data_IF_359783242468
#
_entry.id   IF_359783242468
#
_cell.length_a   1.000
_cell.length_b   1.000
_cell.length_c   1.000
_cell.angle_alpha   90.00
_cell.angle_beta   90.00
_cell.angle_gamma   90.00
#
_symmetry.space_group_name_H-M   'P 1'
#
loop_
_entity.id
_entity.type
_entity.pdbx_description
1 polymer ?
#
# COMPACT_ATOMS: atom_id res chain seq x y z
N UNK A 1 -45.12 -19.32 1.14
CA UNK A 1 -44.00 -20.44 1.62
C UNK A 1 -42.78 -19.57 0.46
N UNK A 2 -42.85 -19.71 -0.25
CA UNK A 2 -41.79 -19.71 -1.43
C UNK A 2 -41.18 -18.20 -1.45
N UNK A 3 -42.64 -17.53 -1.45
CA UNK A 3 -42.31 -15.40 -1.65
C UNK A 3 -42.01 -15.34 -0.60
N UNK A 4 -42.00 -15.89 0.58
CA UNK A 4 -40.80 -15.41 1.87
C UNK A 4 -39.31 -15.96 1.73
N UNK A 5 -39.58 -17.04 1.28
CA UNK A 5 -37.88 -17.43 0.61
C UNK A 5 -37.26 -16.41 -0.10
N UNK A 6 -38.21 -15.89 -1.15
CA UNK A 6 -37.69 -15.25 -2.28
C UNK A 6 -37.46 -13.27 -1.40
N UNK A 7 -37.79 -13.42 -0.70
CA UNK A 7 -38.17 -12.17 0.03
C UNK A 7 -36.92 -12.15 1.06
N UNK A 8 -36.71 -13.18 1.72
CA UNK A 8 -35.23 -13.65 2.80
C UNK A 8 -34.26 -13.67 1.75
N UNK A 9 -34.10 -13.90 0.41
CA UNK A 9 -32.38 -14.34 -0.23
C UNK A 9 -32.69 -13.08 -0.95
N UNK A 10 -33.21 -12.02 -0.95
CA UNK A 10 -33.78 -10.62 -1.86
C UNK A 10 -32.71 -9.52 -0.90
N UNK A 11 -33.42 -9.93 1.12
CA UNK A 11 -33.00 -9.22 1.95
C UNK A 11 -31.38 -9.22 2.18
N UNK A 12 -31.17 -10.60 2.37
CA UNK A 12 -29.92 -11.27 2.29
C UNK A 12 -28.48 -10.85 1.73
N UNK A 13 -28.98 -10.77 -0.08
CA UNK A 13 -28.27 -10.00 -0.96
C UNK A 13 -28.07 -8.68 -1.22
N UNK A 14 -29.11 -8.19 -0.52
CA UNK A 14 -28.82 -6.87 -0.07
C UNK A 14 -27.85 -6.27 0.43
N UNK A 15 -28.28 -7.01 1.80
CA UNK A 15 -27.50 -6.60 2.97
C UNK A 15 -25.78 -7.01 2.97
N UNK A 16 -25.39 -7.86 1.87
CA UNK A 16 -24.54 -8.36 1.47
C UNK A 16 -23.55 -7.49 0.58
N UNK A 17 -24.77 -6.56 0.04
CA UNK A 17 -24.03 -6.04 -1.56
C UNK A 17 -23.39 -4.82 -0.83
N UNK A 18 -24.07 -4.34 0.38
CA UNK A 18 -23.99 -3.30 1.16
C UNK A 18 -22.70 -2.90 1.96
N UNK A 19 -22.44 -4.28 2.36
CA UNK A 19 -20.98 -4.32 3.26
C UNK A 19 -20.20 -4.74 2.18
N UNK A 20 -20.12 -5.05 1.10
CA UNK A 20 -19.28 -5.13 0.23
C UNK A 20 -18.49 -3.68 -0.51
N UNK A 21 -20.16 -3.00 -0.78
CA UNK A 21 -19.62 -1.50 -1.41
C UNK A 21 -19.09 -0.69 0.21
N UNK A 22 -19.28 -0.87 1.28
CA UNK A 22 -18.55 -0.12 2.03
C UNK A 22 -17.86 -0.81 2.76
N UNK A 23 -16.94 -1.69 2.28
CA UNK A 23 -15.90 -2.13 2.40
C UNK A 23 -14.62 -1.71 1.09
N UNK A 24 -15.37 -1.96 -0.34
CA UNK A 24 -14.90 -0.84 -1.10
C UNK A 24 -14.51 0.19 -1.24
N UNK A 25 -15.33 1.61 -0.60
CA UNK A 25 -15.04 2.81 -0.38
C UNK A 25 -13.99 3.03 0.86
N UNK A 26 -13.95 2.15 1.55
CA UNK A 26 -13.27 2.26 2.72
C UNK A 26 -11.68 2.12 1.95
N UNK A 27 -11.51 1.10 1.16
CA UNK A 27 -9.93 1.04 0.83
C UNK A 27 -9.89 2.06 0.15
N UNK A 28 -10.64 2.72 -1.29
CA UNK A 28 -11.11 3.80 -1.95
C UNK A 28 -10.71 4.91 -0.96
N UNK A 29 -10.78 5.07 -0.07
CA UNK A 29 -10.78 6.49 1.24
C UNK A 29 -9.37 6.60 1.26
N UNK A 30 -9.20 5.45 1.95
CA UNK A 30 -7.82 5.46 2.60
C UNK A 30 -6.67 5.06 1.60
N UNK A 31 -7.17 4.69 0.26
CA UNK A 31 -5.70 4.57 -0.73
C UNK A 31 -5.60 5.66 -0.88
N UNK A 32 -6.74 6.59 -1.17
CA UNK A 32 -6.47 8.12 -1.65
C UNK A 32 -5.83 9.59 -0.59
N UNK A 33 -6.46 8.89 0.64
CA UNK A 33 -5.93 9.96 2.00
C UNK A 33 -4.32 9.55 1.76
N UNK A 34 -3.57 8.03 1.55
CA UNK A 34 -2.17 7.84 1.41
C UNK A 34 -1.55 8.29 0.08
N UNK A 35 -2.06 8.61 -0.75
CA UNK A 35 -1.58 8.96 -2.06
C UNK A 35 -1.65 10.89 -2.06
N UNK A 36 -2.88 11.15 -1.52
CA UNK A 36 -2.48 13.03 -1.36
C UNK A 36 -1.54 13.19 -0.15
N UNK A 37 -1.18 12.37 1.22
CA UNK A 37 -0.37 12.50 2.02
C UNK A 37 1.12 12.61 0.96
N UNK A 38 1.15 11.47 0.39
CA UNK A 38 2.62 10.93 -0.39
C UNK A 38 2.58 12.43 -1.52
N UNK A 39 1.89 13.24 -1.85
CA UNK A 39 1.62 14.02 -3.15
C UNK A 39 2.22 15.31 -1.97
N UNK A 40 1.69 15.35 -1.21
CA UNK A 40 2.37 16.49 -0.01
C UNK A 40 4.16 16.57 0.56
N UNK A 41 4.18 15.49 0.91
CA UNK A 41 5.80 14.64 0.41
C UNK A 41 6.67 15.21 -0.57
N UNK A 42 5.99 14.55 -1.89
CA UNK A 42 6.90 15.01 -3.24
C UNK A 42 6.81 16.70 -3.23
N UNK A 43 5.54 17.11 -3.01
CA UNK A 43 6.07 18.71 -3.11
C UNK A 43 6.83 19.34 -2.07
N UNK A 44 6.53 19.02 -1.13
CA UNK A 44 7.89 19.34 0.15
C UNK A 44 8.99 19.21 -0.35
N UNK A 45 9.39 17.87 -0.78
CA UNK A 45 10.76 17.14 -0.72
C UNK A 45 11.38 17.80 -2.07
N UNK A 46 10.47 18.27 -3.09
CA UNK A 46 10.29 19.25 -4.49
C UNK A 46 10.99 20.84 -4.13
N UNK A 47 10.56 21.12 -3.45
CA UNK A 47 11.05 22.83 -2.68
C UNK A 47 12.11 22.83 -1.94
N UNK A 48 12.10 21.57 -1.32
CA UNK A 48 13.69 21.24 0.12
C UNK A 48 14.94 21.19 -0.81
N UNK A 49 14.63 20.23 -1.41
CA UNK A 49 15.57 19.67 -2.57
C UNK A 49 16.08 20.61 -3.74
N UNK A 50 15.70 21.62 -3.80
CA UNK A 50 15.81 22.36 -5.46
C UNK A 50 15.08 21.91 -6.76
N UNK A 51 14.27 20.64 -6.38
CA UNK A 51 14.51 19.86 -7.67
C UNK A 51 14.75 19.08 -7.77
N UNK A 52 16.21 18.38 -7.44
CA UNK A 52 16.76 17.50 -7.53
C UNK A 52 16.73 16.13 -6.55
N UNK A 53 16.56 14.79 -7.06
CA UNK A 53 16.10 13.65 -5.84
C UNK A 53 14.99 13.85 -5.15
N UNK A 54 13.87 14.71 -5.33
CA UNK A 54 12.69 14.51 -4.38
C UNK A 54 12.09 13.42 -4.71
N UNK A 55 11.62 13.06 -3.67
CA UNK A 55 10.35 11.91 -4.02
C UNK A 55 9.09 11.80 -5.05
N UNK A 56 9.49 11.29 -5.84
CA UNK A 56 8.48 10.77 -6.96
C UNK A 56 7.31 9.59 -7.05
N UNK A 57 7.92 8.49 -6.52
CA UNK A 57 6.68 7.83 -6.31
C UNK A 57 7.28 7.04 -4.98
N UNK A 58 6.96 7.36 -3.62
CA UNK A 58 7.28 6.80 -2.77
C UNK A 58 6.28 5.57 -2.44
N UNK A 59 6.75 5.21 -0.69
CA UNK A 59 6.23 3.88 -0.81
C UNK A 59 4.40 4.27 -0.32
N UNK A 60 4.17 5.45 0.20
CA UNK A 60 2.98 6.07 0.32
C UNK A 60 1.77 6.11 -0.69
N UNK A 61 2.53 6.60 -1.83
CA UNK A 61 2.03 6.34 -3.21
C UNK A 61 1.91 4.71 -3.81
N UNK A 62 2.99 4.10 -3.48
CA UNK A 62 2.65 2.25 -3.60
C UNK A 62 1.40 2.03 -2.71
N UNK A 63 1.13 2.54 -1.34
CA UNK A 63 0.79 2.07 -0.88
C UNK A 63 -0.83 2.25 -0.54
N UNK A 64 -0.80 3.48 -1.62
CA UNK A 64 -1.88 4.17 -1.79
C UNK A 64 -2.95 3.73 -2.86
N UNK A 65 -2.23 3.20 -3.86
CA UNK A 65 -2.40 2.96 -5.31
C UNK A 65 -2.64 1.47 -5.34
N UNK A 66 -2.05 0.51 -4.60
CA UNK A 66 -1.77 -0.90 -3.94
C UNK A 66 -3.49 -1.34 -3.58
N UNK A 67 -4.19 -0.24 -2.54
CA UNK A 67 -4.92 -0.27 -1.56
C UNK A 67 -6.54 -0.10 -2.58
N UNK A 68 -5.95 1.12 -3.75
CA UNK A 68 -7.33 1.25 -4.52
C UNK A 68 -7.18 0.24 -5.53
N UNK A 69 -6.11 -0.72 -5.47
CA UNK A 69 -6.15 -1.67 -6.67
C UNK A 69 -6.84 -3.01 -6.01
N UNK A 70 -6.88 -2.86 -4.95
CA UNK A 70 -6.97 -4.39 -3.72
C UNK A 70 -8.28 -5.01 -3.95
N UNK A 71 -9.42 -4.37 -4.35
CA UNK A 71 -10.95 -4.87 -4.29
C UNK A 71 -11.13 -5.79 -5.66
N UNK A 72 -10.25 -5.31 -6.60
CA UNK A 72 -9.75 -5.64 -7.90
C UNK A 72 -9.13 -7.00 -8.14
N UNK A 73 -7.91 -7.04 -7.35
CA UNK A 73 -7.03 -7.52 -7.30
C UNK A 73 -7.57 -8.98 -6.33
N UNK A 74 -8.69 -8.74 -4.82
CA UNK A 74 -8.90 -9.63 -4.33
C UNK A 74 -10.17 -10.68 -5.37
N UNK A 75 -11.03 -9.57 -6.39
CA UNK A 75 -12.08 -10.39 -6.83
C UNK A 75 -11.23 -11.34 -8.23
N UNK A 76 -10.27 -10.65 -8.64
CA UNK A 76 -9.09 -11.54 -9.77
C UNK A 76 -9.28 -12.85 -9.83
N UNK A 77 -8.99 -13.65 -8.30
CA UNK A 77 -9.13 -14.78 -8.17
C UNK A 77 -7.63 -15.11 -8.25
N UNK A 78 -7.41 -16.35 -9.12
CA UNK A 78 -5.73 -16.48 -9.32
C UNK A 78 -4.88 -16.03 -10.19
N UNK A 79 -6.12 -15.22 -11.17
CA UNK A 79 -5.07 -14.10 -12.20
C UNK A 79 -4.51 -13.42 -11.55
N UNK A 80 -4.87 -12.96 -10.18
CA UNK A 80 -4.15 -11.99 -9.50
C UNK A 80 -2.61 -12.05 -8.92
N UNK A 81 -2.23 -13.21 -8.19
CA UNK A 81 -1.09 -14.52 -8.34
C UNK A 81 -0.29 -14.49 -9.75
N UNK A 82 -0.77 -15.30 -10.87
CA UNK A 82 -0.26 -14.82 -11.80
C UNK A 82 0.70 -13.75 -12.23
N UNK A 83 -0.61 -12.83 -12.31
CA UNK A 83 0.10 -11.44 -12.67
C UNK A 83 1.05 -10.43 -11.62
N UNK A 84 0.94 -11.04 -10.27
CA UNK A 84 2.24 -10.94 -9.85
C UNK A 84 3.11 -11.78 -9.99
N UNK A 85 3.13 -13.06 -10.68
CA UNK A 85 4.57 -13.28 -11.01
C UNK A 85 4.53 -12.86 -11.98
N UNK A 86 4.31 -12.62 -12.88
CA UNK A 86 4.70 -11.80 -14.34
C UNK A 86 5.18 -10.92 -13.95
N UNK A 87 5.39 -9.68 -12.86
CA UNK A 87 5.73 -8.40 -12.41
C UNK A 87 7.20 -8.84 -11.57
N UNK A 88 7.26 -9.77 -11.16
CA UNK A 88 8.60 -10.40 -10.71
C UNK A 88 9.30 -11.27 -11.80
N UNK A 89 8.98 -11.53 -12.14
CA UNK A 89 9.99 -11.90 -13.51
C UNK A 89 10.36 -10.83 -14.71
N UNK A 90 9.20 -9.63 -14.87
CA UNK A 90 9.55 -8.55 -15.59
C UNK A 90 10.94 -7.77 -14.61
N UNK A 91 10.77 -7.66 -13.68
CA UNK A 91 11.60 -7.23 -12.72
C UNK A 91 12.99 -7.61 -12.19
N UNK A 92 13.05 -9.11 -12.07
CA UNK A 92 14.19 -9.99 -12.50
C UNK A 92 14.50 -9.94 -13.75
N UNK A 93 14.07 -10.03 -14.59
CA UNK A 93 15.21 -9.88 -16.29
C UNK A 93 15.47 -8.84 -16.49
N UNK A 94 15.41 -7.74 -16.02
CA UNK A 94 16.07 -6.31 -16.33
C UNK A 94 15.14 -5.69 -17.30
N UNK A 95 14.09 -6.55 -17.80
CA UNK A 95 13.81 -5.93 -19.35
C UNK A 95 13.00 -4.80 -19.14
N UNK A 96 13.33 -3.90 -17.57
CA UNK A 96 12.39 -2.34 -17.58
C UNK A 96 13.44 -1.73 -18.90
N UNK A 97 12.53 -0.87 -19.51
CA UNK A 97 13.62 -0.05 -20.32
C UNK A 97 13.77 0.98 -19.61
N UNK A 98 15.21 2.08 -19.86
CA UNK A 98 14.95 3.46 -19.76
C UNK A 98 13.62 4.03 -20.37
N UNK A 99 13.46 5.57 -19.90
CA UNK A 99 12.19 5.98 -20.34
C UNK A 99 11.63 7.10 -19.32
N UNK A 100 10.96 8.12 -19.96
CA UNK A 100 10.58 9.32 -19.11
C UNK A 100 10.01 9.54 -17.69
N UNK A 101 10.43 10.34 -17.06
CA UNK A 101 9.67 10.34 -15.81
C UNK A 101 8.44 10.51 -15.30
N UNK A 102 7.71 10.56 -16.57
CA UNK A 102 5.89 10.34 -16.12
C UNK A 102 5.94 8.68 -15.60
N UNK A 103 6.98 8.26 -16.43
CA UNK A 103 6.56 6.73 -16.03
C UNK A 103 7.27 6.18 -14.64
N UNK A 104 7.99 6.74 -13.88
CA UNK A 104 8.38 6.14 -12.98
C UNK A 104 7.51 5.60 -11.68
N UNK A 105 6.71 5.82 -11.99
CA UNK A 105 5.48 5.08 -11.16
C UNK A 105 5.43 3.69 -11.56
N UNK A 106 5.86 3.25 -12.72
CA UNK A 106 5.86 2.06 -13.18
C UNK A 106 7.32 1.35 -12.93
N UNK A 107 8.36 1.90 -12.48
CA UNK A 107 9.56 1.29 -12.61
C UNK A 107 10.25 1.34 -13.85
N UNK A 108 9.87 2.19 -14.78
CA UNK A 108 10.58 2.58 -16.06
C UNK A 108 10.57 4.07 -15.70
N UNK A 109 12.60 4.55 -15.44
CA UNK A 109 12.91 5.96 -15.30
C UNK A 109 14.22 6.26 -15.96
N UNK A 110 14.54 7.53 -16.32
CA UNK A 110 15.53 7.56 -17.17
C UNK A 110 17.09 7.14 -16.28
N UNK A 111 17.87 6.99 -17.33
CA UNK A 111 19.04 6.18 -16.66
C UNK A 111 19.87 6.85 -15.18
N UNK A 112 19.94 8.28 -15.20
CA UNK A 112 20.29 8.74 -14.34
C UNK A 112 19.09 9.49 -12.86
N UNK A 113 18.14 8.71 -13.46
CA UNK A 113 16.98 8.93 -12.18
C UNK A 113 17.84 8.99 -10.46
N UNK A 114 17.60 9.77 -9.69
CA UNK A 114 17.65 9.70 -8.64
C UNK A 114 16.85 10.21 -7.75
N UNK A 115 16.42 9.25 -6.45
CA UNK A 115 14.80 9.95 -5.85
C UNK A 115 15.20 9.28 -4.43
N UNK A 116 15.12 10.12 -3.30
CA UNK A 116 15.08 9.92 -1.62
C UNK A 116 14.09 8.84 -1.97
N UNK A 117 13.47 8.89 -1.65
CA UNK A 117 11.78 7.14 -1.56
C UNK A 117 11.52 6.76 -3.39
N UNK A 118 11.84 5.98 -3.88
CA UNK A 118 11.71 5.39 -4.52
C UNK A 118 10.92 3.99 -4.90
N UNK A 119 9.78 3.71 -4.84
CA UNK A 119 9.05 2.82 -4.66
C UNK A 119 8.29 2.70 -5.43
N UNK A 120 8.26 1.89 -6.78
CA UNK A 120 7.41 1.62 -8.61
C UNK A 120 6.51 0.69 -7.72
N UNK A 121 6.13 1.04 -8.98
CA UNK A 121 4.54 -0.52 -8.73
C UNK A 121 5.23 -1.97 -9.17
N UNK A 122 6.45 -1.67 -10.09
CA UNK A 122 6.98 -3.04 -10.27
C UNK A 122 8.25 -3.01 -9.16
N UNK A 123 8.64 -4.01 -8.61
CA UNK A 123 7.90 -5.58 -8.53
C UNK A 123 7.07 -5.34 -7.56
N UNK A 124 6.87 -4.14 -6.52
CA UNK A 124 6.24 -3.67 -5.24
C UNK A 124 5.31 -4.11 -4.80
N UNK A 125 4.20 -4.01 -6.25
CA UNK A 125 2.31 -4.47 -6.16
C UNK A 125 2.66 -6.30 -6.13
N UNK A 126 3.43 -6.64 -6.53
CA UNK A 126 3.14 -7.90 -6.58
C UNK A 126 3.31 -8.76 -5.04
N UNK A 127 4.48 -8.09 -3.97
CA UNK A 127 4.70 -7.93 -2.70
C UNK A 127 3.23 -7.95 -2.04
N UNK A 128 2.77 -6.88 -2.32
CA UNK A 128 1.23 -6.31 -1.74
C UNK A 128 0.35 -7.30 -2.30
N UNK A 129 0.54 -7.86 -3.66
CA UNK A 129 -0.14 -8.78 -4.07
C UNK A 129 -0.33 -10.20 -3.20
N UNK A 130 0.69 -10.53 -2.57
CA UNK A 130 1.06 -12.30 -2.23
C UNK A 130 0.98 -12.01 -0.70
N UNK A 131 0.74 -10.60 -0.47
CA UNK A 131 0.26 -9.99 1.14
C UNK A 131 -1.38 -10.68 0.99
N UNK A 132 -1.69 -10.11 0.05
CA UNK A 132 -3.12 -9.87 -0.05
C UNK A 132 -3.98 -11.65 -0.05
N UNK A 133 -3.16 -12.49 -0.74
CA UNK A 133 -3.16 -13.58 -0.82
C UNK A 133 -3.16 -14.49 0.66
N UNK A 134 -2.31 -14.27 0.41
CA UNK A 134 -1.58 -14.78 2.41
C UNK A 134 -2.66 -14.92 3.21
N UNK A 135 -3.31 -13.38 3.28
CA UNK A 135 -3.88 -13.03 4.36
C UNK A 135 -5.58 -13.42 4.28
N UNK A 136 -5.86 -13.93 2.83
CA UNK A 136 -7.41 -14.64 2.53
C UNK A 136 -6.53 -16.18 2.52
N UNK A 137 -5.54 -16.81 3.07
CA UNK A 137 -5.42 -17.99 3.54
C UNK A 137 -5.51 -18.59 5.01
N UNK A 138 -4.84 -17.19 5.46
CA UNK A 138 -4.57 -17.28 7.24
C UNK A 138 -5.87 -16.96 7.59
N UNK A 139 -6.98 -15.83 7.00
CA UNK A 139 -7.92 -15.48 7.70
C UNK A 139 -9.34 -15.68 6.96
N UNK A 140 -9.56 -17.21 6.20
CA UNK A 140 -10.59 -17.41 5.79
C UNK A 140 -11.88 -17.22 6.18
N UNK A 141 -13.03 -16.16 6.09
CA UNK A 141 -13.98 -15.98 6.46
C UNK A 141 -14.45 -14.86 7.11
N UNK A 142 -12.83 -14.38 7.51
CA UNK A 142 -12.31 -13.27 7.68
C UNK A 142 -12.16 -13.74 9.20
N UNK A 143 -12.32 -14.86 10.10
CA UNK A 143 -11.45 -15.54 11.17
C UNK A 143 -10.34 -15.82 11.57
N UNK A 144 -9.40 -15.60 12.22
CA UNK A 144 -8.02 -15.73 12.25
C UNK A 144 -7.93 -17.83 12.04
N UNK A 145 -7.42 -18.50 11.76
CA UNK A 145 -7.03 -19.61 11.83
C UNK A 145 -6.47 -20.36 13.19
N UNK A 146 -5.74 -19.06 13.93
CA UNK A 146 -5.23 -19.51 15.12
C UNK A 146 -6.14 -18.43 15.87
N UNK A 147 -6.58 -18.79 17.08
CA UNK A 147 -6.86 -17.76 17.93
C UNK A 147 -5.52 -17.60 19.07
N UNK A 148 -5.41 -15.89 18.51
CA UNK A 148 -4.56 -15.34 19.41
C UNK A 148 -5.47 -14.55 20.82
N UNK A 149 -4.58 -15.11 22.08
CA UNK A 149 -4.96 -14.13 22.69
C UNK A 149 -4.75 -12.64 23.03
N UNK A 150 -6.11 -11.93 22.05
CA UNK A 150 -5.87 -10.30 22.33
C UNK A 150 -5.97 -9.27 23.55
N UNK A 151 -6.19 -10.17 24.80
CA UNK A 151 -5.80 -9.40 26.07
C UNK A 151 -4.41 -9.53 26.70
N UNK A 152 -3.48 -10.13 26.21
CA UNK A 152 -2.42 -10.21 26.31
C UNK A 152 -1.64 -8.38 26.45
N UNK A 153 -0.68 -8.11 27.47
CA UNK A 153 -0.36 -6.73 27.33
C UNK A 153 0.32 -6.42 26.40
N UNK A 154 1.55 -7.33 25.78
CA UNK A 154 2.64 -7.49 24.79
C UNK A 154 2.00 -7.24 22.89
N UNK A 155 0.51 -7.83 23.31
CA UNK A 155 -0.45 -7.31 22.23
C UNK A 155 -0.97 -6.68 21.67
N UNK A 156 -1.10 -6.27 23.08
CA UNK A 156 -2.08 -4.81 22.86
C UNK A 156 -1.17 -3.57 22.83
N UNK A 157 0.01 -3.58 23.35
CA UNK A 157 1.35 -2.56 22.69
C UNK A 157 1.67 -2.78 21.15
N UNK A 158 1.69 -3.95 20.88
CA UNK A 158 1.91 -4.38 19.74
C UNK A 158 0.94 -3.57 18.53
N UNK A 159 -0.54 -3.77 19.05
CA UNK A 159 -1.61 -3.00 18.64
C UNK A 159 -1.35 -1.58 18.47
N UNK A 160 -1.21 -1.11 19.58
CA UNK A 160 -0.66 0.62 19.64
C UNK A 160 -0.17 1.25 18.66
N UNK A 161 1.41 0.46 18.86
CA UNK A 161 2.14 0.92 17.85
C UNK A 161 1.84 0.83 15.97
N UNK A 162 0.85 -0.48 16.40
CA UNK A 162 0.85 -0.90 14.48
C UNK A 162 -0.66 0.29 14.07
N UNK A 163 -1.28 0.70 15.71
CA UNK A 163 -1.93 2.02 14.78
C UNK A 163 -1.55 3.48 14.41
N UNK A 164 -0.16 3.14 14.96
CA UNK A 164 0.57 4.87 14.86
C UNK A 164 1.72 4.59 13.63
N UNK A 165 1.49 3.64 12.77
CA UNK A 165 2.68 3.04 12.20
C UNK A 165 3.18 4.38 11.06
N UNK A 166 1.55 4.47 10.66
CA UNK A 166 1.48 5.90 9.60
C UNK A 166 2.49 7.31 10.10
N UNK A 167 2.20 7.56 11.21
CA UNK A 167 2.59 8.56 11.86
C UNK A 167 3.95 8.47 12.08
N UNK A 168 4.84 7.13 12.24
CA UNK A 168 5.81 6.93 13.48
C UNK A 168 6.76 6.94 11.81
N UNK A 169 6.06 6.27 10.49
CA UNK A 169 6.87 6.77 9.30
C UNK A 169 6.80 8.01 8.66
N UNK A 170 5.83 8.74 9.04
CA UNK A 170 6.38 10.66 8.39
C UNK A 170 7.20 11.27 9.71
N UNK A 171 6.76 11.16 10.60
CA UNK A 171 8.30 11.53 12.02
C UNK A 171 9.51 11.17 11.58
N UNK A 172 9.65 9.68 11.34
CA UNK A 172 10.67 9.05 11.32
C UNK A 172 12.17 9.73 10.74
N UNK A 173 11.43 10.13 9.00
CA UNK A 173 12.07 10.30 8.26
C UNK A 173 13.07 11.95 8.86
N UNK A 174 12.18 12.68 8.94
CA UNK A 174 12.68 13.91 9.20
C UNK A 174 13.77 14.06 10.53
N UNK A 175 13.72 13.11 11.70
CA UNK A 175 14.14 12.76 13.05
C UNK A 175 15.65 12.64 12.57
N UNK A 176 15.38 11.04 11.48
CA UNK A 176 16.74 11.02 10.89
C UNK A 176 17.65 11.83 10.51
N UNK A 177 16.90 12.59 9.21
CA UNK A 177 17.97 13.67 8.76
C UNK A 177 18.03 14.72 9.79
N UNK A 178 17.62 15.00 10.36
CA UNK A 178 18.14 16.07 12.08
C UNK A 178 19.21 16.00 12.27
N UNK A 179 19.01 14.26 13.16
CA UNK A 179 19.92 13.88 13.84
C UNK A 179 21.06 13.89 13.09
N UNK A 180 21.16 12.86 11.85
CA UNK A 180 22.47 12.99 10.50
C UNK A 180 23.32 14.77 10.59
N UNK A 181 22.25 15.38 10.59
CA UNK A 181 22.73 16.55 10.54
C UNK A 181 23.81 17.32 11.72
N UNK A 182 23.04 16.89 12.96
CA UNK A 182 23.70 17.30 14.16
C UNK A 182 25.10 17.04 14.16
N UNK A 183 25.20 15.58 14.04
CA UNK A 183 26.23 14.62 14.21
C UNK A 183 27.30 15.01 13.20
N UNK A 184 26.86 15.14 11.85
CA UNK A 184 27.46 15.57 11.21
C UNK A 184 28.37 16.89 10.69
N UNK A 185 27.83 17.71 12.03
CA UNK A 185 28.45 18.97 12.17
C UNK A 185 28.10 19.95 11.21
N UNK A 186 26.84 19.52 10.36
CA UNK A 186 26.11 20.37 8.71
C UNK A 186 25.24 21.72 9.46
N UNK A 187 24.85 21.63 11.02
CA UNK A 187 24.29 22.58 11.41
C UNK A 187 25.42 23.65 12.04
N UNK A 188 25.74 24.62 11.44
CA UNK A 188 26.02 26.20 12.07
C UNK A 188 25.18 26.80 12.30
#
# INVERSE_FOLDING_TARGET
MEEELEIGTAFLQGVRNVNINRQISAFLRRGGELILIGAGITIITWFVMDGEGYVVFGILHLIGTALILAPLLYRSGYYGLLFATVLIIISLTGLLPSGPLWLAWSGICPDDFYSVDYTPLIPWLSVFILGLYSGRLIFPSGHAVYAFDTHKKPVLFLAFIGRQSLFIYLVHQPVLFILIMAFTGMIK
#
